data_IF_733672071664
#
_entry.id   IF_733672071664
#
_cell.length_a   1.000
_cell.length_b   1.000
_cell.length_c   1.000
_cell.angle_alpha   90.00
_cell.angle_beta   90.00
_cell.angle_gamma   90.00
#
_symmetry.space_group_name_H-M   'P 1'
#
loop_
_entity.id
_entity.type
_entity.pdbx_description
1 polymer ?
#
# COMPACT_ATOMS: atom_id res chain seq x y z
N UNK A 1 5.71 -13.98 -22.01
CA UNK A 1 4.55 -13.74 -20.66
C UNK A 1 5.44 -12.85 -19.74
N UNK A 2 6.50 -11.62 -19.88
CA UNK A 2 6.93 -11.09 -18.93
C UNK A 2 6.51 -9.78 -18.59
N UNK A 3 5.79 -9.79 -18.80
CA UNK A 3 4.83 -8.11 -18.34
C UNK A 3 4.07 -8.63 -17.22
N UNK A 4 3.48 -9.28 -16.69
CA UNK A 4 2.50 -10.13 -15.71
C UNK A 4 3.22 -10.05 -14.87
N UNK A 5 4.62 -10.66 -14.75
CA UNK A 5 5.12 -11.33 -13.77
C UNK A 5 6.03 -9.93 -12.95
N UNK A 6 6.46 -8.63 -13.99
CA UNK A 6 7.36 -7.26 -13.32
C UNK A 6 6.20 -6.61 -12.81
N UNK A 7 4.72 -6.64 -12.86
CA UNK A 7 3.62 -5.43 -12.92
C UNK A 7 3.42 -6.63 -11.37
N UNK A 8 2.86 -7.98 -11.01
CA UNK A 8 3.14 -8.12 -10.32
C UNK A 8 4.05 -8.32 -9.13
N UNK A 9 4.71 -8.17 -9.13
CA UNK A 9 6.34 -7.70 -8.43
C UNK A 9 6.77 -5.98 -8.00
N UNK A 10 6.08 -5.64 -8.69
CA UNK A 10 5.89 -4.23 -8.90
C UNK A 10 4.37 -3.55 -8.04
N UNK A 11 3.57 -3.97 -7.75
CA UNK A 11 2.06 -4.43 -6.97
C UNK A 11 2.39 -4.96 -5.69
N UNK A 12 3.03 -5.79 -5.32
CA UNK A 12 3.55 -6.84 -4.02
C UNK A 12 4.70 -5.62 -3.37
N UNK A 13 5.05 -5.41 -3.78
CA UNK A 13 5.85 -4.30 -3.24
C UNK A 13 5.26 -2.91 -3.21
N UNK A 14 4.83 -2.38 -4.08
CA UNK A 14 3.54 -1.32 -3.21
C UNK A 14 3.05 -1.53 -2.70
N UNK A 15 2.49 -3.03 -2.21
CA UNK A 15 1.25 -2.78 -0.54
C UNK A 15 2.54 -3.12 -0.01
N UNK A 16 3.24 -3.52 0.34
CA UNK A 16 4.24 -3.84 1.34
C UNK A 16 4.67 -2.40 2.07
N UNK A 17 4.94 -1.65 0.93
CA UNK A 17 5.11 -0.16 1.20
C UNK A 17 4.05 0.67 2.02
N UNK A 18 3.01 0.42 1.64
CA UNK A 18 1.48 0.95 2.14
C UNK A 18 1.49 0.26 3.59
N UNK A 19 1.45 -1.04 3.84
CA UNK A 19 1.41 -1.74 4.91
C UNK A 19 2.80 -1.08 6.35
N UNK A 20 3.83 -0.40 5.17
CA UNK A 20 4.92 -0.86 6.43
C UNK A 20 4.85 1.60 7.21
N UNK A 21 4.29 1.96 5.48
CA UNK A 21 3.59 3.48 6.23
C UNK A 21 2.77 3.33 7.23
N UNK A 22 1.59 2.52 6.96
CA UNK A 22 0.72 2.55 8.43
C UNK A 22 1.35 2.15 9.25
N UNK A 23 1.71 1.17 9.27
CA UNK A 23 2.39 0.35 10.78
C UNK A 23 3.15 1.06 11.44
N UNK A 24 4.53 1.68 11.25
CA UNK A 24 5.05 2.32 12.37
C UNK A 24 6.48 2.63 10.74
N UNK A 25 6.03 3.52 9.96
CA UNK A 25 7.22 3.86 9.39
C UNK A 25 8.05 5.27 10.31
N UNK A 26 9.26 4.73 9.83
CA UNK A 26 10.51 6.07 10.27
C UNK A 26 11.33 6.37 8.94
N UNK A 27 11.12 7.95 9.21
CA UNK A 27 12.65 8.95 8.26
C UNK A 27 13.46 8.19 7.24
N UNK A 28 13.69 6.77 7.79
CA UNK A 28 14.76 6.24 6.71
C UNK A 28 13.67 5.64 5.57
N UNK A 29 12.75 4.93 6.19
CA UNK A 29 11.60 3.77 5.22
C UNK A 29 11.19 5.00 4.19
N UNK A 30 10.84 6.09 4.42
CA UNK A 30 10.17 7.51 3.73
C UNK A 30 11.17 7.85 3.14
N UNK A 31 12.21 7.71 2.82
CA UNK A 31 13.41 8.18 2.03
C UNK A 31 13.97 6.76 1.15
N UNK A 32 13.54 5.33 1.35
CA UNK A 32 13.67 4.57 0.53
C UNK A 32 12.42 4.17 -0.16
N UNK A 33 11.44 4.74 0.12
CA UNK A 33 9.85 4.34 -0.46
C UNK A 33 10.37 6.01 -1.78
N UNK A 34 10.64 7.06 -1.53
CA UNK A 34 10.76 8.25 -2.39
C UNK A 34 11.92 7.47 -3.20
N UNK A 35 12.65 7.60 -2.81
CA UNK A 35 13.69 6.53 -3.85
C UNK A 35 13.41 5.79 -4.89
N UNK A 36 12.84 4.36 -4.25
CA UNK A 36 11.72 3.74 -4.83
C UNK A 36 10.58 4.05 -5.74
N UNK A 37 10.00 5.06 -5.60
CA UNK A 37 9.07 5.71 -6.54
C UNK A 37 9.34 6.59 -7.76
N UNK A 38 10.96 6.60 -7.06
CA UNK A 38 11.29 7.59 -8.44
C UNK A 38 11.76 7.16 -9.26
N UNK A 39 11.90 5.49 -9.39
CA UNK A 39 12.75 4.85 -10.56
C UNK A 39 11.83 4.44 -11.39
N UNK A 40 10.45 4.69 -11.25
CA UNK A 40 9.77 3.78 -12.32
C UNK A 40 8.49 4.45 -12.27
N UNK A 41 7.68 5.00 -13.22
CA UNK A 41 6.50 5.51 -13.01
C UNK A 41 5.63 4.41 -12.53
N UNK A 42 5.85 3.03 -12.90
CA UNK A 42 4.68 1.82 -12.57
C UNK A 42 4.69 1.76 -11.25
N UNK A 43 5.70 2.33 -10.64
CA UNK A 43 6.18 1.43 -9.10
C UNK A 43 5.32 3.16 -8.67
N UNK A 44 5.04 4.12 -8.92
CA UNK A 44 4.31 5.37 -8.56
C UNK A 44 2.81 5.16 -8.84
N UNK A 45 2.63 4.42 -9.80
CA UNK A 45 0.95 3.88 -10.21
C UNK A 45 0.54 3.49 -9.24
N UNK A 46 1.26 1.73 -9.21
CA UNK A 46 1.09 0.92 -8.10
C UNK A 46 0.91 1.18 -7.01
N UNK A 47 1.83 1.97 -6.33
CA UNK A 47 1.65 2.47 -4.65
C UNK A 47 0.37 3.42 -4.75
N UNK A 48 0.04 4.54 -5.51
CA UNK A 48 -1.10 5.06 -5.71
C UNK A 48 -1.94 4.14 -5.31
N UNK A 49 -2.42 3.43 -6.17
CA UNK A 49 -3.57 2.62 -6.21
C UNK A 49 -3.51 1.59 -5.03
N UNK A 50 -2.29 1.09 -4.57
CA UNK A 50 -2.55 0.06 -3.12
C UNK A 50 -2.63 1.25 -1.93
N UNK A 51 -2.43 2.45 -1.55
CA UNK A 51 -2.62 3.36 -0.88
C UNK A 51 -4.03 3.42 -0.83
N UNK A 52 -4.96 3.48 -2.12
CA UNK A 52 -6.24 3.90 -2.59
C UNK A 52 -7.08 2.65 -2.12
N UNK A 53 -6.52 1.48 -1.91
CA UNK A 53 -7.26 0.09 -1.65
C UNK A 53 -7.22 0.51 -0.17
N UNK A 54 -6.05 0.39 0.35
CA UNK A 54 -5.73 -0.01 2.18
C UNK A 54 -6.82 1.25 2.55
N UNK A 55 -6.82 2.28 2.35
CA UNK A 55 -7.89 3.82 2.57
C UNK A 55 -9.40 2.76 2.85
N UNK A 56 -9.75 2.07 1.55
CA UNK A 56 -10.71 1.93 1.73
C UNK A 56 -11.31 0.67 2.62
N UNK A 57 -10.29 -0.54 2.37
CA UNK A 57 -9.83 -1.39 3.60
C UNK A 57 -10.06 -1.27 5.12
N UNK A 58 -9.35 0.18 5.14
CA UNK A 58 -9.04 0.82 7.01
C UNK A 58 -10.64 1.06 7.16
N UNK A 59 -11.33 2.00 6.30
CA UNK A 59 -12.79 2.56 6.50
C UNK A 59 -13.85 1.28 6.42
N UNK A 60 -13.52 0.58 7.39
CA UNK A 60 -14.31 -0.82 7.88
C UNK A 60 -14.90 -0.38 8.93
N UNK A 61 -16.35 0.68 9.14
CA UNK A 61 -16.52 0.61 10.39
C UNK A 61 -17.11 -0.84 11.36
N UNK A 62 -16.45 -1.38 12.32
CA UNK A 62 -17.28 -2.04 13.17
C UNK A 62 -18.57 -1.64 13.59
N UNK A 63 -19.40 -1.81 12.69
CA UNK A 63 -20.79 -2.04 13.62
C UNK A 63 -21.10 -3.00 14.45
N UNK A 64 -20.60 -2.30 15.66
CA UNK A 64 -20.52 -3.52 16.81
C UNK A 64 -22.35 -3.33 17.19
N UNK A 65 -22.81 -4.99 16.12
CA UNK A 65 -24.32 -5.02 16.71
C UNK A 65 -24.59 -4.34 17.73
N UNK A 66 -25.86 -3.48 18.51
CA UNK A 66 -26.20 -3.57 19.63
C UNK A 66 -26.49 -4.32 20.83
N UNK A 67 -25.45 -5.23 22.15
CA UNK A 67 -25.72 -6.19 22.72
C UNK A 67 -27.01 -5.75 23.06
N UNK A 68 -27.85 -6.41 23.09
CA UNK A 68 -29.44 -6.18 23.86
C UNK A 68 -29.52 -7.04 24.50
N UNK A 69 -29.31 -6.25 26.10
CA UNK A 69 -29.70 -6.72 27.24
C UNK A 69 -30.98 -6.67 27.96
#
# INVERSE_FOLDING_TARGET
MAGVQREDIVWKTAVEWVIREHGSSNSADLKELIAWLNQDSSHRAAYEEASRIWLLAVFVPSSTPPSNE
#
